data_IF_458779848815
#
_entry.id   IF_458779848815
#
_cell.length_a   1.000
_cell.length_b   1.000
_cell.length_c   1.000
_cell.angle_alpha   90.00
_cell.angle_beta   90.00
_cell.angle_gamma   90.00
#
_symmetry.space_group_name_H-M   'P 1'
#
loop_
_entity.id
_entity.type
_entity.pdbx_description
1 polymer ?
#
# COMPACT_ATOMS: atom_id res chain seq x y z
N UNK A 1 32.89 27.17 6.68
CA UNK A 1 32.95 25.55 7.16
C UNK A 1 31.70 25.63 7.58
N UNK A 2 30.36 25.28 6.39
CA UNK A 2 28.51 24.82 7.06
C UNK A 2 28.96 23.78 7.25
N UNK A 3 27.68 23.46 7.77
CA UNK A 3 27.60 22.36 9.15
C UNK A 3 26.68 21.54 7.76
N UNK A 4 27.14 20.45 7.77
CA UNK A 4 26.65 19.11 6.83
C UNK A 4 25.71 18.22 8.31
N UNK A 5 24.69 18.81 8.14
CA UNK A 5 23.25 18.20 8.88
C UNK A 5 23.82 16.48 9.16
N UNK A 6 22.92 15.71 9.84
CA UNK A 6 22.86 14.59 10.09
C UNK A 6 22.49 14.14 8.77
N UNK A 7 23.64 13.07 8.29
CA UNK A 7 22.75 12.07 6.99
C UNK A 7 22.25 11.21 7.61
N UNK A 8 20.81 11.26 7.00
CA UNK A 8 19.99 9.86 7.59
C UNK A 8 19.63 9.04 6.64
N UNK A 9 20.46 8.75 5.88
CA UNK A 9 20.88 7.45 5.24
C UNK A 9 20.78 5.56 5.64
N UNK A 10 20.88 6.39 7.25
CA UNK A 10 21.32 5.45 8.33
C UNK A 10 19.72 5.07 9.12
N UNK A 11 18.97 4.96 8.79
CA UNK A 11 17.19 4.71 9.40
C UNK A 11 17.02 2.46 9.32
N UNK A 12 17.63 1.91 9.94
CA UNK A 12 18.16 1.58 10.77
C UNK A 12 17.84 -0.32 10.33
N UNK A 13 19.52 -1.13 10.67
CA UNK A 13 19.48 -2.13 10.57
C UNK A 13 19.33 -2.73 12.48
N UNK A 14 18.42 -1.75 12.77
CA UNK A 14 18.30 -1.42 14.20
C UNK A 14 18.02 -1.98 15.34
N UNK A 15 17.48 -3.75 14.47
CA UNK A 15 16.64 -4.42 15.72
C UNK A 15 17.58 -5.47 15.79
N UNK A 16 18.82 -6.13 14.48
CA UNK A 16 19.34 -7.11 14.17
C UNK A 16 20.70 -7.25 15.24
N UNK A 17 21.22 -6.22 15.80
CA UNK A 17 22.70 -6.16 16.20
C UNK A 17 22.93 -6.42 17.91
N UNK A 18 22.05 -6.78 18.51
CA UNK A 18 22.32 -6.89 19.84
C UNK A 18 21.64 -8.03 20.13
N UNK A 19 20.95 -9.39 19.74
CA UNK A 19 20.48 -10.60 20.15
C UNK A 19 21.89 -11.77 20.27
N UNK A 20 22.82 -11.23 18.85
CA UNK A 20 23.83 -12.30 18.70
C UNK A 20 24.96 -12.24 19.85
N UNK A 21 25.24 -10.83 20.31
CA UNK A 21 25.97 -10.59 21.14
C UNK A 21 26.01 -11.07 22.55
N UNK A 22 24.65 -11.28 23.50
CA UNK A 22 24.11 -11.87 24.46
C UNK A 22 23.63 -13.59 24.45
N UNK A 23 22.85 -13.63 23.79
CA UNK A 23 22.12 -14.92 23.63
C UNK A 23 23.17 -16.10 23.41
N UNK A 24 24.31 -17.42 24.53
CA UNK A 24 24.56 -18.19 23.67
C UNK A 24 24.65 -19.02 22.65
N UNK A 25 25.28 -19.13 21.81
CA UNK A 25 25.31 -19.92 20.48
C UNK A 25 25.31 -21.48 20.63
N UNK A 26 24.49 -21.70 21.53
CA UNK A 26 24.11 -23.25 21.95
C UNK A 26 23.13 -23.76 21.43
N UNK A 27 22.29 -24.78 21.39
CA UNK A 27 21.08 -25.28 20.92
C UNK A 27 20.06 -24.24 21.76
N UNK A 28 19.85 -24.14 22.52
CA UNK A 28 19.24 -23.49 23.43
C UNK A 28 18.71 -22.10 23.44
N UNK A 29 20.03 -20.91 23.69
CA UNK A 29 19.68 -20.06 23.09
C UNK A 29 19.45 -19.82 21.20
N UNK A 30 19.57 -20.83 20.61
CA UNK A 30 18.79 -20.87 19.16
C UNK A 30 17.51 -20.80 19.08
N UNK A 31 16.84 -21.70 19.92
CA UNK A 31 15.97 -22.30 20.54
C UNK A 31 14.79 -20.53 20.52
N UNK A 32 15.64 -20.46 21.92
CA UNK A 32 14.91 -19.13 22.19
C UNK A 32 14.85 -18.05 21.28
N UNK A 33 16.00 -17.37 20.80
CA UNK A 33 15.85 -16.58 19.49
C UNK A 33 14.53 -16.55 18.40
N UNK A 34 14.54 -18.48 18.24
CA UNK A 34 13.36 -18.71 17.08
C UNK A 34 11.98 -18.38 17.23
N UNK A 35 11.85 -18.69 18.84
CA UNK A 35 10.84 -18.18 19.51
C UNK A 35 10.31 -17.38 19.97
N UNK A 36 11.40 -16.49 20.39
CA UNK A 36 11.46 -15.23 20.46
C UNK A 36 10.71 -14.28 19.04
N UNK A 37 11.54 -14.69 18.16
CA UNK A 37 11.30 -13.94 16.76
C UNK A 37 9.82 -14.40 15.54
N UNK A 38 9.67 -15.28 16.19
CA UNK A 38 8.04 -16.21 15.61
C UNK A 38 6.79 -15.04 16.35
N UNK A 39 7.23 -15.17 17.97
CA UNK A 39 6.30 -14.40 18.58
C UNK A 39 6.24 -12.88 18.42
N UNK A 40 7.44 -11.85 17.94
CA UNK A 40 7.43 -10.71 17.57
C UNK A 40 7.00 -10.72 16.25
N UNK A 41 7.02 -11.15 15.37
CA UNK A 41 5.82 -11.41 13.94
C UNK A 41 4.36 -11.30 14.01
N UNK A 42 4.49 -12.08 15.25
CA UNK A 42 3.02 -13.19 15.30
C UNK A 42 2.03 -11.98 15.85
N UNK A 43 2.64 -11.07 17.01
CA UNK A 43 1.99 -10.42 17.72
C UNK A 43 1.77 -8.34 17.30
N UNK A 44 2.99 -8.28 16.12
CA UNK A 44 3.35 -6.80 15.38
C UNK A 44 2.42 -6.79 14.31
N UNK A 45 2.16 -5.85 13.89
CA UNK A 45 1.98 -5.10 12.64
C UNK A 45 3.13 -4.43 12.31
N UNK A 46 3.37 -4.26 10.75
CA UNK A 46 4.82 -3.71 10.18
C UNK A 46 4.48 -2.40 8.95
N UNK A 47 5.06 -1.25 9.12
CA UNK A 47 5.00 -0.57 8.24
C UNK A 47 6.16 -1.01 7.40
N UNK A 48 6.05 -0.82 5.79
CA UNK A 48 7.04 -1.97 4.89
C UNK A 48 6.50 -0.66 3.54
N UNK A 49 7.91 0.07 2.97
CA UNK A 49 7.77 0.53 1.99
C UNK A 49 7.38 -0.07 0.88
N UNK A 50 6.81 0.06 -0.24
CA UNK A 50 6.15 -0.42 -1.46
C UNK A 50 7.71 -1.50 -2.10
N UNK A 51 8.29 -0.46 -2.57
CA UNK A 51 9.73 -1.05 -3.05
C UNK A 51 10.70 -2.28 -2.04
N UNK A 52 10.52 -1.88 -0.87
CA UNK A 52 10.91 -3.11 0.47
C UNK A 52 10.05 -4.06 0.40
N UNK A 53 8.94 -4.47 0.25
CA UNK A 53 8.08 -5.19 0.43
C UNK A 53 8.55 -6.99 0.32
N UNK A 54 9.26 -7.46 -0.76
CA UNK A 54 9.98 -8.62 -1.13
C UNK A 54 10.87 -8.60 -0.47
N UNK A 55 11.68 -7.53 -0.29
CA UNK A 55 12.97 -7.75 0.86
C UNK A 55 12.41 -8.30 2.33
N UNK A 56 11.36 -7.41 2.48
CA UNK A 56 10.93 -7.87 4.35
C UNK A 56 10.47 -9.50 4.28
N UNK A 57 10.00 -9.52 3.16
CA UNK A 57 9.10 -10.88 3.10
C UNK A 57 9.98 -12.53 3.20
N UNK A 58 11.29 -12.21 2.63
CA UNK A 58 12.40 -12.65 2.44
C UNK A 58 13.77 -12.78 3.77
N UNK A 59 13.36 -11.84 4.37
CA UNK A 59 14.45 -11.92 6.07
C UNK A 59 15.38 -12.57 6.12
N UNK A 60 15.89 -13.22 6.10
CA UNK A 60 16.87 -14.31 6.61
C UNK A 60 17.14 -14.62 8.03
N UNK A 61 16.35 -15.52 9.19
CA UNK A 61 16.57 -15.33 10.20
C UNK A 61 18.08 -16.17 10.46
N UNK A 62 18.20 -15.69 11.43
CA UNK A 62 19.89 -15.74 11.80
C UNK A 62 20.56 -17.33 11.81
N UNK A 63 19.76 -18.35 11.49
CA UNK A 63 20.02 -19.11 10.61
C UNK A 63 20.65 -19.59 8.96
N UNK A 64 20.10 -18.50 8.61
CA UNK A 64 20.65 -18.40 6.98
C UNK A 64 19.78 -18.75 6.04
N UNK A 65 18.36 -19.51 6.72
CA UNK A 65 17.45 -20.10 5.95
C UNK A 65 16.49 -19.01 5.92
N UNK A 66 15.80 -18.50 4.77
CA UNK A 66 14.77 -17.82 4.47
C UNK A 66 13.32 -18.52 5.56
N UNK A 67 12.68 -17.89 6.32
CA UNK A 67 11.59 -18.02 6.97
C UNK A 67 10.65 -16.88 6.34
N UNK A 68 9.81 -17.52 5.86
CA UNK A 68 8.33 -17.23 5.24
C UNK A 68 7.76 -16.17 6.50
N UNK A 69 8.38 -15.07 6.86
CA UNK A 69 7.75 -13.84 7.64
C UNK A 69 6.31 -13.78 7.13
N UNK A 70 6.08 -13.61 6.05
CA UNK A 70 4.58 -14.11 5.48
C UNK A 70 3.85 -14.31 5.88
N UNK A 71 4.11 -15.85 7.24
CA UNK A 71 3.06 -16.22 7.24
C UNK A 71 2.77 -16.41 8.59
N UNK A 72 3.48 -15.17 9.62
CA UNK A 72 4.03 -14.59 11.12
C UNK A 72 3.51 -13.04 11.15
N UNK A 73 3.16 -12.73 10.36
CA UNK A 73 2.87 -11.42 10.44
C UNK A 73 1.38 -11.00 11.21
N UNK A 74 0.77 -10.35 11.79
CA UNK A 74 -0.25 -9.92 12.36
C UNK A 74 -1.18 -8.94 11.20
N UNK A 75 0.04 -8.43 10.54
CA UNK A 75 -1.20 -7.42 9.54
C UNK A 75 0.70 -6.40 9.18
N UNK A 76 0.22 -6.28 7.76
CA UNK A 76 0.87 -5.36 6.88
C UNK A 76 0.56 -3.76 6.71
N UNK A 77 0.89 -2.82 6.92
CA UNK A 77 0.76 -1.71 6.07
C UNK A 77 2.10 -1.70 4.83
N UNK A 78 1.61 -1.31 3.91
CA UNK A 78 1.97 -1.35 2.36
C UNK A 78 2.07 0.41 2.41
N UNK A 79 3.48 1.15 2.16
CA UNK A 79 3.51 2.72 2.07
C UNK A 79 3.95 2.64 0.72
N UNK A 80 3.20 3.83 0.17
CA UNK A 80 3.54 4.32 -1.36
C UNK A 80 3.90 5.29 -1.39
N UNK A 81 4.60 5.64 -1.68
CA UNK A 81 5.69 7.24 -2.35
C UNK A 81 5.40 7.62 -3.75
N UNK A 82 4.85 8.84 -3.38
CA UNK A 82 4.96 9.67 -4.58
C UNK A 82 6.48 10.12 -5.72
N UNK A 83 7.67 9.42 -5.54
CA UNK A 83 8.77 10.13 -5.95
C UNK A 83 9.36 8.85 -6.87
N UNK A 84 9.10 7.60 -6.84
CA UNK A 84 9.86 6.60 -8.09
C UNK A 84 9.48 5.52 -8.23
N UNK A 85 8.17 5.69 -8.82
CA UNK A 85 7.57 4.79 -9.82
C UNK A 85 6.75 4.17 -8.67
N UNK A 86 4.93 4.24 -9.30
CA UNK A 86 3.88 3.71 -8.65
C UNK A 86 3.53 2.15 -9.27
N UNK A 87 4.31 1.86 -10.33
CA UNK A 87 4.62 0.32 -11.00
C UNK A 87 5.28 -0.14 -9.84
N UNK A 88 6.00 -0.03 -8.37
CA UNK A 88 6.45 -1.18 -7.42
C UNK A 88 5.88 -1.70 -6.75
N UNK A 89 4.33 -1.76 -6.95
CA UNK A 89 3.37 -2.42 -6.30
C UNK A 89 2.74 -3.56 -6.97
N UNK A 90 3.43 -4.99 -7.09
CA UNK A 90 2.99 -6.47 -7.74
C UNK A 90 1.80 -7.08 -6.94
N UNK A 91 0.52 -7.51 -7.21
CA UNK A 91 -0.12 -8.40 -6.86
C UNK A 91 0.45 -9.66 -5.71
N UNK A 92 1.04 -9.73 -6.44
CA UNK A 92 2.15 -11.18 -6.03
C UNK A 92 3.34 -11.13 -4.78
N UNK A 93 3.48 -9.97 -4.96
CA UNK A 93 4.85 -9.62 -3.71
C UNK A 93 3.83 -9.62 -2.48
N UNK A 94 2.23 -9.42 -2.33
CA UNK A 94 1.63 -9.33 -0.80
C UNK A 94 1.51 -10.67 -0.51
N UNK A 95 1.51 -10.71 1.22
CA UNK A 95 1.50 -11.64 1.92
C UNK A 95 -0.36 -12.32 1.70
N UNK A 96 -0.23 -13.69 2.21
CA UNK A 96 -1.33 -13.92 2.61
C UNK A 96 -2.32 -13.77 3.91
N UNK A 97 -1.27 -12.45 4.46
CA UNK A 97 -1.51 -12.25 5.90
C UNK A 97 -2.43 -11.38 5.93
N UNK A 98 -3.46 -11.17 6.92
CA UNK A 98 -4.10 -9.89 7.06
C UNK A 98 -4.36 -9.54 7.92
N UNK A 99 -4.46 -8.64 8.55
CA UNK A 99 -5.23 -7.14 7.40
C UNK A 99 -4.41 -6.89 6.39
N UNK A 100 -4.57 -6.16 5.46
CA UNK A 100 -3.26 -5.27 4.41
C UNK A 100 -3.38 -4.15 4.59
N UNK A 101 -2.62 -2.89 4.64
CA UNK A 101 -3.20 -1.45 4.47
C UNK A 101 -2.60 -1.12 3.70
N UNK A 102 -2.91 -0.15 2.54
CA UNK A 102 -2.08 0.52 1.43
C UNK A 102 -2.40 1.95 1.82
N UNK A 103 -1.01 2.48 2.24
CA UNK A 103 -0.91 3.85 2.84
C UNK A 103 -0.67 4.83 1.44
N UNK A 104 -1.20 5.46 0.45
CA UNK A 104 -0.91 6.68 -0.05
C UNK A 104 -0.39 7.99 0.46
N UNK A 105 1.29 7.98 0.14
CA UNK A 105 1.60 9.39 0.43
C UNK A 105 2.15 10.12 -0.36
N UNK A 106 0.98 11.39 -1.03
CA UNK A 106 1.48 12.33 -1.58
C UNK A 106 1.72 13.67 -1.32
N UNK A 107 2.24 14.58 -1.51
CA UNK A 107 2.02 16.14 -0.90
C UNK A 107 1.09 16.89 -2.04
N UNK A 108 -0.13 17.22 -1.44
CA UNK A 108 -1.52 17.61 -1.62
C UNK A 108 -2.53 17.29 -1.24
N UNK A 109 -3.53 17.27 -1.95
CA UNK A 109 -4.83 17.06 -1.11
C UNK A 109 -5.30 16.13 -0.69
N UNK A 110 -5.62 15.90 0.77
CA UNK A 110 -5.14 14.34 1.34
C UNK A 110 -6.84 13.75 0.36
N UNK A 111 -7.64 14.17 -0.29
CA UNK A 111 -8.74 13.26 -0.28
C UNK A 111 -8.56 12.75 -2.43
N UNK A 112 -7.17 13.08 -2.93
CA UNK A 112 -6.87 13.01 -4.15
C UNK A 112 -6.85 13.72 -4.94
N UNK A 113 -7.89 14.68 -5.23
CA UNK A 113 -8.34 16.17 -5.60
C UNK A 113 -7.22 16.49 -6.71
N UNK A 114 -5.85 16.30 -6.21
CA UNK A 114 -4.90 16.99 -6.79
C UNK A 114 -4.37 15.65 -7.70
N UNK A 115 -3.76 16.06 -9.09
CA UNK A 115 -3.48 15.50 -9.97
C UNK A 115 -2.38 14.64 -9.87
N UNK A 116 -1.34 14.59 -8.89
CA UNK A 116 -0.03 13.51 -8.66
C UNK A 116 -0.85 12.72 -8.27
N UNK A 117 -1.74 12.22 -7.32
CA UNK A 117 -2.53 11.82 -6.32
C UNK A 117 -3.69 10.85 -6.92
N UNK A 118 -4.27 11.53 -8.18
CA UNK A 118 -5.17 10.70 -9.27
C UNK A 118 -3.93 9.68 -10.16
N UNK A 119 -3.15 10.44 -10.40
CA UNK A 119 -1.66 9.53 -11.19
C UNK A 119 -1.05 8.54 -10.43
N UNK A 120 -0.97 9.09 -9.08
CA UNK A 120 -1.11 7.59 -8.53
C UNK A 120 -1.88 6.64 -8.10
N UNK A 121 -2.98 7.12 -8.01
CA UNK A 121 -4.45 6.17 -7.57
C UNK A 121 -4.81 5.27 -9.36
N UNK A 122 -4.71 5.60 -10.64
CA UNK A 122 -4.82 5.43 -11.65
C UNK A 122 -3.54 4.13 -11.78
N UNK A 123 -2.21 4.80 -11.91
CA UNK A 123 -1.12 4.23 -11.73
C UNK A 123 -0.91 2.37 -10.91
N UNK A 124 -1.57 2.08 -9.52
CA UNK A 124 -2.17 1.17 -8.73
C UNK A 124 -3.14 0.57 -8.71
N UNK A 125 -4.06 1.14 -9.50
CA UNK A 125 -5.74 1.06 -9.68
C UNK A 125 -5.84 -0.60 -10.29
N UNK A 126 -4.83 -1.27 -11.10
CA UNK A 126 -5.39 -2.35 -11.44
C UNK A 126 -4.58 -3.10 -10.33
N UNK A 127 -3.56 -3.01 -9.80
CA UNK A 127 -3.00 -4.06 -8.80
C UNK A 127 -4.05 -4.03 -7.75
N UNK A 128 -4.59 -2.77 -7.01
CA UNK A 128 -5.62 -2.76 -5.73
C UNK A 128 -6.54 -3.59 -6.80
N UNK A 129 -7.26 -3.62 -7.38
CA UNK A 129 -8.56 -4.47 -8.00
C UNK A 129 -8.32 -5.93 -7.73
N UNK A 130 -7.16 -6.68 -7.97
CA UNK A 130 -6.69 -7.78 -8.01
C UNK A 130 -6.09 -7.95 -6.49
N UNK A 131 -5.66 -7.08 -5.65
CA UNK A 131 -5.66 -7.26 -4.16
C UNK A 131 -7.19 -6.90 -3.28
N UNK A 132 -8.24 -6.52 -4.15
CA UNK A 132 -9.43 -6.24 -3.57
C UNK A 132 -10.28 -7.65 -3.84
N UNK A 133 -10.11 -8.74 -5.00
CA UNK A 133 -10.22 -9.47 -5.31
C UNK A 133 -9.97 -10.81 -4.12
N UNK A 134 -8.68 -10.51 -3.87
CA UNK A 134 -7.72 -11.68 -3.27
C UNK A 134 -8.12 -11.56 -1.87
N UNK A 135 -8.18 -10.29 -1.00
CA UNK A 135 -8.43 -9.68 0.13
C UNK A 135 -9.46 -9.46 1.06
N UNK A 136 -10.97 -9.06 0.07
CA UNK A 136 -12.12 -8.42 0.46
C UNK A 136 -11.74 -7.42 1.13
N UNK A 137 -12.60 -7.75 2.33
CA UNK A 137 -12.51 -6.92 3.51
C UNK A 137 -11.56 -6.40 4.31
N UNK A 138 -10.40 -7.65 4.01
CA UNK A 138 -9.12 -7.76 4.89
C UNK A 138 -8.36 -6.63 4.06
N UNK A 139 -8.62 -5.85 2.66
CA UNK A 139 -7.52 -4.68 2.38
C UNK A 139 -8.60 -3.56 2.55
N UNK A 140 -7.66 -2.60 3.56
CA UNK A 140 -7.68 -0.96 3.65
C UNK A 140 -6.90 -0.26 2.58
N UNK A 141 -7.03 0.97 2.21
CA UNK A 141 -6.71 1.92 1.42
C UNK A 141 -6.82 3.21 2.04
N UNK A 142 -5.83 3.84 2.35
CA UNK A 142 -5.81 5.51 2.73
C UNK A 142 -5.23 6.21 2.29
N UNK A 143 -5.01 7.34 2.76
CA UNK A 143 -4.33 8.51 2.20
C UNK A 143 -3.84 9.40 3.49
N UNK A 144 -2.27 9.42 3.92
CA UNK A 144 -1.97 10.26 4.87
C UNK A 144 -1.58 11.08 4.60
N UNK A 145 -1.75 12.56 4.95
CA UNK A 145 -1.33 13.78 5.38
C UNK A 145 0.13 13.98 6.16
N UNK A 146 1.50 14.27 5.18
CA UNK A 146 2.52 14.63 5.99
C UNK A 146 2.65 15.36 6.83
N UNK A 147 1.70 16.36 6.54
CA UNK A 147 1.58 17.98 6.88
C UNK A 147 0.15 18.28 8.43
N UNK A 148 -0.67 16.84 8.35
CA UNK A 148 -1.80 17.11 9.41
C UNK A 148 -2.16 15.79 9.94
N UNK A 149 -1.12 15.20 9.64
CA UNK A 149 -1.56 13.53 10.29
C UNK A 149 -2.47 12.91 10.27
N UNK A 150 -3.91 13.72 9.12
CA UNK A 150 -5.02 13.31 8.89
C UNK A 150 -4.58 11.99 7.42
N UNK A 151 -6.20 11.00 7.88
CA UNK A 151 -5.89 9.51 7.01
C UNK A 151 -7.19 9.80 6.26
N UNK A 152 -7.73 10.17 5.33
CA UNK A 152 -8.57 9.80 4.83
C UNK A 152 -8.55 8.01 4.01
N UNK A 153 -9.79 7.48 4.04
CA UNK A 153 -10.56 6.39 3.93
C UNK A 153 -10.91 6.75 2.34
N UNK A 154 -9.57 5.78 1.31
CA UNK A 154 -10.04 5.94 -0.28
C UNK A 154 -10.36 4.99 -0.82
N UNK A 155 -10.53 3.89 0.11
CA UNK A 155 -10.83 2.65 -0.87
C UNK A 155 -12.31 2.28 -1.54
N UNK A 156 -12.93 3.34 -0.91
CA UNK A 156 -14.44 3.46 -1.84
C UNK A 156 -14.42 3.72 -3.33
N UNK A 157 -13.02 4.61 -3.61
CA UNK A 157 -13.32 4.69 -5.15
C UNK A 157 -12.82 3.89 -6.29
N UNK A 158 -12.27 2.17 -5.38
CA UNK A 158 -12.82 1.18 -6.21
C UNK A 158 -14.22 0.14 -6.05
N UNK A 159 -14.92 0.73 -5.31
CA UNK A 159 -16.50 0.26 -5.60
C UNK A 159 -16.35 0.81 -6.95
N UNK A 160 -17.94 -0.21 -7.36
CA UNK A 160 -18.73 -0.22 -9.02
C UNK A 160 -19.20 0.90 -9.00
N UNK A 161 -19.15 2.20 -9.52
CA UNK A 161 -19.88 3.17 -9.85
C UNK A 161 -20.91 3.08 -9.94
N UNK A 162 -22.09 3.77 -9.42
CA UNK A 162 -23.31 4.01 -9.39
C UNK A 162 -24.14 3.96 -10.87
N UNK A 163 -25.25 3.50 -11.55
CA UNK A 163 -25.70 3.43 -12.91
C UNK A 163 -26.26 5.53 -12.92
N UNK A 164 -26.76 5.51 -12.07
CA UNK A 164 -27.29 7.27 -11.65
C UNK A 164 -26.36 7.82 -11.74
N UNK A 165 -24.93 7.77 -11.27
CA UNK A 165 -23.74 9.00 -11.35
C UNK A 165 -22.89 9.06 -12.43
N UNK A 166 -23.19 7.71 -13.63
CA UNK A 166 -22.42 7.72 -14.57
C UNK A 166 -23.62 8.72 -15.42
N UNK A 167 -24.59 8.53 -15.65
CA UNK A 167 -25.66 9.43 -16.56
C UNK A 167 -25.51 10.98 -16.00
N UNK A 168 -25.38 10.65 -14.81
CA UNK A 168 -24.87 12.39 -14.11
C UNK A 168 -23.58 13.27 -14.47
N UNK A 169 -22.87 12.45 -14.58
CA UNK A 169 -21.81 12.42 -15.33
C UNK A 169 -21.62 13.14 -16.57
N UNK A 170 -22.70 12.14 -17.70
CA UNK A 170 -22.41 12.27 -18.63
C UNK A 170 -23.37 13.60 -19.37
N UNK A 171 -24.31 13.89 -18.72
CA UNK A 171 -25.16 14.91 -18.80
C UNK A 171 -24.57 16.51 -18.03
N UNK A 172 -23.29 16.47 -18.11
CA UNK A 172 -22.78 17.70 -16.64
C UNK A 172 -23.68 18.11 -15.80
N UNK A 173 -24.27 17.12 -15.01
CA UNK A 173 -25.02 17.17 -13.65
C UNK A 173 -23.70 17.13 -12.35
N UNK A 174 -24.84 17.34 -11.39
CA UNK A 174 -23.59 17.58 -9.87
C UNK A 174 -23.64 16.51 -10.14
N UNK A 175 -21.94 16.11 -9.19
CA UNK A 175 -21.48 14.75 -8.77
C UNK A 175 -20.33 14.74 -7.65
N UNK A 176 -20.00 14.01 -6.90
CA UNK A 176 -19.50 14.20 -6.24
C UNK A 176 -18.08 13.36 -6.36
N UNK A 177 -16.71 14.02 -5.92
CA UNK A 177 -15.46 13.84 -6.57
C UNK A 177 -15.23 11.86 -5.73
N UNK A 178 -15.81 11.21 -4.86
CA UNK A 178 -15.76 9.95 -4.72
C UNK A 178 -16.53 9.48 -6.11
N UNK A 179 -17.34 9.62 -6.73
CA UNK A 179 -18.46 9.43 -7.41
C UNK A 179 -17.46 9.30 -9.61
N UNK A 180 -16.79 10.22 -9.00
CA UNK A 180 -15.93 10.67 -10.46
C UNK A 180 -14.91 9.57 -10.51
N UNK A 181 -14.24 9.28 -9.38
CA UNK A 181 -13.07 8.58 -9.12
C UNK A 181 -13.38 6.84 -9.41
N UNK A 182 -14.73 6.71 -8.64
CA UNK A 182 -15.50 4.83 -9.34
C UNK A 182 -15.22 5.11 -10.81
N UNK A 183 -16.03 5.80 -11.52
CA UNK A 183 -15.97 5.98 -12.90
C UNK A 183 -14.36 5.91 -13.30
N UNK A 184 -13.75 7.01 -12.89
CA UNK A 184 -12.49 6.88 -13.83
C UNK A 184 -11.41 5.48 -13.33
N UNK A 185 -11.70 4.94 -11.90
CA UNK A 185 -11.29 3.48 -11.46
C UNK A 185 -11.91 2.44 -12.72
N UNK A 186 -12.79 2.64 -12.91
CA UNK A 186 -13.27 1.69 -13.33
C UNK A 186 -12.97 1.69 -15.22
N UNK A 187 -13.01 3.03 -15.71
CA UNK A 187 -12.28 3.53 -17.27
C UNK A 187 -10.91 2.83 -17.59
N UNK A 188 -10.39 3.27 -15.98
CA UNK A 188 -8.92 2.66 -16.19
C UNK A 188 -8.63 1.27 -16.04
N UNK A 189 -9.39 0.40 -15.08
CA UNK A 189 -9.41 -1.22 -15.25
C UNK A 189 -10.12 -1.99 -16.50
N UNK A 190 -10.73 -1.19 -17.01
CA UNK A 190 -11.36 -1.65 -18.24
C UNK A 190 -12.71 -2.52 -17.60
N UNK A 191 -13.07 -2.08 -16.60
CA UNK A 191 -14.33 -2.62 -15.88
C UNK A 191 -15.69 -1.74 -15.87
N UNK A 192 -15.59 -1.25 -17.20
CA UNK A 192 -16.88 0.21 -17.29
C UNK A 192 -17.87 -0.95 -17.34
N UNK A 193 -19.23 -0.35 -16.63
CA UNK A 193 -20.63 -0.98 -17.28
C UNK A 193 -20.68 -1.10 -19.20
N UNK A 194 -20.81 -1.93 -19.36
CA UNK A 194 -21.08 -1.88 -21.21
C UNK A 194 -21.89 -0.53 -21.85
N UNK A 195 -22.48 0.15 -20.71
CA UNK A 195 -23.59 1.45 -21.27
C UNK A 195 -22.44 2.50 -21.32
N UNK A 196 -21.20 2.16 -21.51
CA UNK A 196 -20.22 3.08 -21.46
C UNK A 196 -19.39 2.92 -22.70
N UNK A 197 -19.56 1.96 -23.59
CA UNK A 197 -18.95 1.63 -24.82
C UNK A 197 -19.92 2.20 -26.28
N UNK A 198 -21.23 3.15 -26.04
CA UNK A 198 -21.49 3.76 -27.48
C UNK A 198 -21.12 5.44 -26.86
N UNK A 199 -20.07 6.22 -27.85
CA UNK A 199 -20.08 7.60 -27.90
C UNK A 199 -20.04 7.93 -26.28
N UNK A 200 -18.18 8.49 -26.05
CA UNK A 200 -17.56 9.59 -26.51
C UNK A 200 -16.37 9.82 -26.07
N UNK A 201 -15.55 10.23 -26.49
CA UNK A 201 -14.24 11.38 -26.43
C UNK A 201 -14.76 12.29 -25.22
N UNK A 202 -14.91 11.49 -24.01
CA UNK A 202 -14.88 12.67 -22.89
C UNK A 202 -13.64 13.02 -22.41
N UNK A 203 -13.59 14.56 -23.09
CA UNK A 203 -12.86 15.20 -22.76
C UNK A 203 -11.62 15.15 -21.66
N UNK A 204 -10.32 15.01 -22.02
CA UNK A 204 -9.16 15.15 -20.94
C UNK A 204 -9.07 15.90 -20.01
N UNK A 205 -9.98 15.69 -19.15
CA UNK A 205 -9.97 16.16 -17.85
C UNK A 205 -8.20 16.19 -16.80
N UNK A 206 -7.43 17.09 -17.18
CA UNK A 206 -6.08 16.69 -16.36
C UNK A 206 -6.25 16.21 -15.18
#
# INVERSE_FOLDING_TARGET
>A
MLDDGPDFTDMPNGTMLLHEYYIGRDKTGRLLVKEARKFFYRENTFAVLSHRLVDFMQDPLVDGKPVEVVQLVKGITVRVYDVDSPAGLKEDEFPTATPIDIELQVGGAINGMDLMMQQMIRDISGVVKGLIGRFGDGLSIRTESVVSLMMCNIRPYWDAPEVDAVERLQQGLDYSFKELMQIQIAKWTGVLPKVLDTNSELVPLL
#
